data_IF_524447328975
#
_entry.id   IF_524447328975
#
_cell.length_a   1.000
_cell.length_b   1.000
_cell.length_c   1.000
_cell.angle_alpha   90.00
_cell.angle_beta   90.00
_cell.angle_gamma   90.00
#
_symmetry.space_group_name_H-M   'P 1'
#
loop_
_entity.id
_entity.type
_entity.pdbx_description
1 polymer ?
#
# COMPACT_ATOMS: atom_id res chain seq x y z
N UNK A 1 7.22 8.44 -19.33
CA UNK A 1 6.72 9.80 -18.95
C UNK A 1 5.58 9.49 -17.65
N UNK A 2 4.64 10.65 -17.69
CA UNK A 2 3.50 10.11 -16.54
C UNK A 2 2.28 10.03 -17.34
N UNK A 3 1.76 9.57 -17.33
CA UNK A 3 0.62 8.37 -18.18
C UNK A 3 -1.12 8.88 -17.37
N UNK A 4 -0.86 9.11 -15.86
CA UNK A 4 -2.25 9.48 -15.65
C UNK A 4 -1.69 10.31 -14.23
N UNK A 5 -2.97 11.15 -13.49
CA UNK A 5 -2.47 12.32 -12.28
C UNK A 5 -4.03 11.52 -11.36
N UNK A 6 -3.89 11.66 -10.10
CA UNK A 6 -4.55 11.51 -9.04
C UNK A 6 -5.56 12.61 -9.00
N UNK A 7 -6.92 12.52 -9.18
CA UNK A 7 -8.08 13.81 -8.85
C UNK A 7 -7.93 14.10 -8.04
N UNK A 8 -7.41 13.47 -6.47
CA UNK A 8 -8.32 13.76 -5.11
C UNK A 8 -7.50 14.59 -4.71
N UNK A 9 -6.16 15.71 -5.56
CA UNK A 9 -5.46 17.18 -5.41
C UNK A 9 -6.03 18.07 -6.84
N UNK A 10 -6.59 19.06 -6.27
CA UNK A 10 -7.42 19.86 -7.11
C UNK A 10 -6.57 20.62 -7.93
N UNK A 11 -5.10 20.63 -7.68
CA UNK A 11 -4.18 21.61 -8.43
C UNK A 11 -4.33 21.07 -9.86
N UNK A 12 -4.39 19.89 -10.03
CA UNK A 12 -4.53 19.02 -11.87
C UNK A 12 -5.45 19.91 -12.23
N UNK A 13 -6.85 19.44 -11.71
CA UNK A 13 -7.85 19.50 -12.14
C UNK A 13 -8.10 21.24 -12.90
N UNK A 14 -7.96 21.67 -11.59
CA UNK A 14 -7.76 23.66 -11.96
C UNK A 14 -6.95 23.97 -12.72
N UNK A 15 -5.83 23.65 -13.07
CA UNK A 15 -5.25 23.57 -14.11
C UNK A 15 -5.58 23.24 -15.84
N UNK A 16 -6.43 21.94 -15.98
CA UNK A 16 -7.08 21.77 -17.01
C UNK A 16 -8.37 22.57 -17.42
N UNK A 17 -9.06 22.61 -16.01
CA UNK A 17 -10.40 23.57 -16.21
C UNK A 17 -9.67 25.37 -16.79
N UNK A 18 -8.69 25.33 -16.71
CA UNK A 18 -8.64 26.84 -16.86
C UNK A 18 -7.74 27.10 -18.47
N UNK A 19 -7.53 25.62 -18.55
CA UNK A 19 -6.31 25.30 -20.29
C UNK A 19 -8.12 25.06 -21.32
N UNK A 20 -9.01 24.60 -20.36
CA UNK A 20 -10.00 24.85 -21.13
C UNK A 20 -10.04 23.17 -22.16
N UNK A 21 -9.39 22.17 -21.08
CA UNK A 21 -8.99 20.61 -21.48
C UNK A 21 -9.78 19.48 -20.76
N UNK A 22 -11.22 20.30 -19.57
CA UNK A 22 -11.48 19.42 -18.63
C UNK A 22 -12.53 18.19 -19.95
N UNK A 23 -13.12 18.68 -21.10
CA UNK A 23 -13.48 17.52 -21.97
C UNK A 23 -12.78 16.56 -22.22
N UNK A 24 -11.63 16.56 -22.27
CA UNK A 24 -10.26 15.57 -22.73
C UNK A 24 -10.11 14.53 -21.02
N UNK A 25 -10.52 14.55 -20.32
CA UNK A 25 -10.60 14.14 -19.14
C UNK A 25 -10.90 12.65 -19.09
N UNK A 26 -10.09 11.37 -19.36
CA UNK A 26 -10.74 10.52 -19.78
C UNK A 26 -10.49 9.30 -17.87
N UNK A 27 -11.57 9.34 -17.41
CA UNK A 27 -11.92 8.66 -16.11
C UNK A 27 -11.63 7.40 -16.37
N UNK A 28 -10.88 6.65 -15.41
CA UNK A 28 -10.63 5.44 -15.08
C UNK A 28 -11.74 4.21 -14.91
N UNK A 29 -11.37 3.35 -15.64
CA UNK A 29 -12.66 2.13 -16.26
C UNK A 29 -12.75 2.01 -14.39
N UNK A 30 -14.13 1.53 -13.81
CA UNK A 30 -14.82 1.74 -12.47
C UNK A 30 -14.65 0.06 -12.15
N UNK A 31 -14.95 -0.53 -13.32
CA UNK A 31 -15.23 -2.26 -13.78
C UNK A 31 -14.18 -2.85 -13.20
N UNK A 32 -13.05 -2.71 -13.59
CA UNK A 32 -11.18 -3.37 -13.56
C UNK A 32 -10.72 -2.72 -12.66
N UNK A 33 -11.21 -2.04 -11.38
CA UNK A 33 -10.65 -1.23 -10.22
C UNK A 33 -9.90 -2.32 -9.46
N UNK A 34 -8.80 -2.07 -9.18
CA UNK A 34 -7.46 -2.99 -8.11
C UNK A 34 -6.48 -3.27 -8.51
N UNK A 35 -5.27 -3.39 -8.03
CA UNK A 35 -4.19 -3.80 -8.14
C UNK A 35 -4.42 -5.50 -8.81
N UNK A 36 -3.43 -6.34 -9.49
CA UNK A 36 -3.14 -7.53 -9.53
C UNK A 36 -1.24 -7.61 -8.96
N UNK A 37 -0.96 -8.79 -8.60
CA UNK A 37 0.45 -9.03 -7.58
C UNK A 37 0.43 -10.50 -8.61
N UNK A 38 1.54 -10.45 -9.16
CA UNK A 38 2.12 -11.51 -9.63
C UNK A 38 2.00 -12.72 -8.73
N UNK A 39 1.94 -14.13 -8.56
CA UNK A 39 2.34 -14.99 -7.63
C UNK A 39 2.71 -16.36 -8.79
N UNK A 40 3.59 -16.90 -8.66
CA UNK A 40 3.91 -18.02 -9.55
C UNK A 40 3.02 -18.08 -11.15
N UNK A 41 3.27 -16.93 -11.51
CA UNK A 41 2.75 -16.95 -12.77
C UNK A 41 1.74 -16.60 -13.31
N UNK A 42 0.71 -16.53 -12.11
CA UNK A 42 -0.56 -16.36 -11.93
C UNK A 42 -0.72 -14.72 -11.48
N UNK A 43 -2.26 -14.33 -12.11
CA UNK A 43 -1.92 -12.91 -11.78
C UNK A 43 -3.27 -13.10 -10.82
N UNK A 44 -2.95 -12.38 -9.32
CA UNK A 44 -3.91 -12.23 -8.32
C UNK A 44 -4.25 -11.19 -7.35
N UNK A 45 -5.36 -10.82 -7.73
CA UNK A 45 -5.62 -9.46 -7.11
C UNK A 45 -5.44 -9.42 -5.38
N UNK A 46 -5.21 -7.93 -5.72
CA UNK A 46 -4.61 -7.60 -4.16
C UNK A 46 -6.13 -7.54 -3.41
N UNK A 47 -6.20 -7.81 -2.20
CA UNK A 47 -7.09 -7.78 -1.38
C UNK A 47 -7.74 -6.32 -0.76
N UNK A 48 -8.84 -5.79 -1.47
CA UNK A 48 -9.23 -4.77 -1.15
C UNK A 48 -9.10 -4.74 0.48
N UNK A 49 -8.70 -3.51 0.79
CA UNK A 49 -8.29 -2.98 2.23
C UNK A 49 -6.88 -2.82 2.76
N UNK A 50 -5.92 -2.37 2.05
CA UNK A 50 -4.57 -2.36 2.59
C UNK A 50 -4.55 -0.82 2.59
N UNK A 51 -5.94 -0.69 3.94
CA UNK A 51 -5.13 0.59 4.46
C UNK A 51 -4.33 0.34 5.54
N UNK A 52 -3.15 0.89 5.73
CA UNK A 52 -2.23 0.10 6.55
C UNK A 52 -2.41 0.18 7.25
N UNK A 53 -3.49 0.84 8.06
CA UNK A 53 -3.95 1.44 9.75
C UNK A 53 -5.43 0.72 9.80
N UNK A 54 -6.45 0.79 9.13
CA UNK A 54 -7.52 0.78 9.00
C UNK A 54 -8.18 -0.88 9.16
N UNK A 55 -9.02 -1.32 10.10
CA UNK A 55 -9.63 -3.14 10.33
C UNK A 55 -10.85 -2.73 9.13
N UNK A 56 -10.70 -2.21 8.11
CA UNK A 56 -12.10 -2.45 7.35
C UNK A 56 -12.34 -3.43 7.05
N UNK A 57 -11.56 -4.51 6.69
CA UNK A 57 -11.86 -5.97 6.38
C UNK A 57 -10.97 -7.01 5.85
N UNK A 58 -11.09 -7.36 6.89
CA UNK A 58 -10.05 -8.99 7.37
C UNK A 58 -10.35 -10.21 6.73
N UNK A 59 -11.79 -10.39 6.16
CA UNK A 59 -12.00 -11.11 5.55
C UNK A 59 -11.26 -10.98 4.08
N UNK A 60 -10.95 -10.62 3.31
CA UNK A 60 -10.65 -10.57 2.05
C UNK A 60 -9.30 -10.98 2.25
N UNK A 61 -8.54 -10.37 2.99
CA UNK A 61 -6.85 -10.97 3.91
C UNK A 61 -7.27 -12.91 4.29
N UNK A 62 -8.47 -13.31 4.52
CA UNK A 62 -8.18 -14.67 4.85
C UNK A 62 -8.40 -15.32 3.65
N UNK A 63 -9.46 -14.82 2.65
CA UNK A 63 -9.82 -15.55 1.32
C UNK A 63 -8.09 -15.54 0.41
N UNK A 64 -7.19 -14.35 0.37
CA UNK A 64 -6.53 -14.43 -0.58
C UNK A 64 -5.25 -15.54 -0.87
N UNK A 65 -5.09 -16.23 -2.13
CA UNK A 65 -3.83 -16.56 -2.09
C UNK A 65 -2.42 -16.01 -2.26
N UNK A 66 -2.18 -14.85 -2.12
CA UNK A 66 -1.04 -14.29 -1.93
C UNK A 66 -0.15 -14.56 -0.53
N UNK A 67 -0.98 -14.75 0.59
CA UNK A 67 -0.34 -15.17 2.08
C UNK A 67 0.17 -16.74 2.17
N UNK A 68 0.51 -17.56 2.74
CA UNK A 68 0.34 -18.71 3.19
C UNK A 68 -0.21 -18.87 4.34
N UNK A 69 -0.97 -19.62 4.75
CA UNK A 69 -2.05 -19.94 5.95
C UNK A 69 -0.66 -19.48 7.45
N UNK A 70 0.74 -19.81 7.03
CA UNK A 70 1.56 -19.15 8.35
C UNK A 70 1.58 -17.24 8.25
N UNK A 71 1.77 -17.11 7.45
CA UNK A 71 1.80 -15.57 6.98
C UNK A 71 0.40 -15.10 7.55
N UNK A 72 -0.78 -15.37 7.23
CA UNK A 72 -2.21 -14.74 7.50
C UNK A 72 -2.32 -14.90 9.09
N UNK A 73 -1.53 -15.80 9.79
CA UNK A 73 -1.95 -15.89 10.98
C UNK A 73 -1.02 -15.41 11.69
N UNK A 74 0.71 -14.96 11.47
CA UNK A 74 1.31 -13.84 11.25
C UNK A 74 0.84 -12.76 11.30
N UNK A 75 -0.10 -12.37 10.50
CA UNK A 75 -0.30 -11.15 10.14
C UNK A 75 -1.74 -10.70 11.29
N UNK A 76 -2.70 -12.31 11.34
CA UNK A 76 -3.56 -11.59 12.47
C UNK A 76 -3.32 -11.86 13.85
N UNK A 77 -1.76 -12.17 14.19
CA UNK A 77 -1.08 -11.60 15.28
C UNK A 77 -0.94 -10.27 15.68
N UNK A 78 -0.95 -9.19 14.48
CA UNK A 78 -0.76 -7.84 14.45
C UNK A 78 -1.46 -7.31 15.70
N UNK A 79 -3.20 -7.97 15.61
CA UNK A 79 -4.14 -7.17 16.35
C UNK A 79 -4.01 -7.28 18.13
N UNK A 80 -3.13 -8.31 18.31
CA UNK A 80 -2.83 -8.34 19.65
C UNK A 80 -0.83 -8.04 19.65
N UNK A 81 -0.25 -7.24 19.15
CA UNK A 81 0.95 -6.73 19.12
C UNK A 81 0.22 -5.07 19.66
N UNK A 82 1.24 -5.12 20.87
CA UNK A 82 1.05 -3.47 21.76
C UNK A 82 1.57 -2.19 20.85
N UNK A 83 0.71 -1.42 20.40
CA UNK A 83 1.20 0.05 19.76
C UNK A 83 2.70 0.16 20.79
N UNK A 84 3.87 0.68 19.67
CA UNK A 84 5.02 0.86 20.14
C UNK A 84 4.25 2.70 20.40
N UNK A 85 4.11 3.33 21.41
CA UNK A 85 4.46 4.21 21.95
C UNK A 85 5.51 4.80 22.10
N UNK A 86 5.35 6.37 21.97
CA UNK A 86 6.86 7.06 21.82
C UNK A 86 7.30 7.37 23.08
N UNK A 87 6.39 6.86 24.42
CA UNK A 87 6.91 6.80 25.28
C UNK A 87 8.39 5.98 25.51
N UNK A 88 8.38 4.82 24.80
CA UNK A 88 9.87 4.05 24.58
C UNK A 88 11.26 4.17 24.18
N UNK A 89 10.94 5.78 23.30
CA UNK A 89 11.74 6.75 23.28
C UNK A 89 12.81 5.69 21.79
N UNK A 90 12.43 5.30 20.68
CA UNK A 90 12.63 4.97 19.56
C UNK A 90 12.17 5.50 18.42
N UNK A 91 11.25 6.58 18.55
CA UNK A 91 10.94 7.16 17.58
C UNK A 91 11.33 8.18 17.15
N UNK A 92 12.96 7.96 17.78
CA UNK A 92 13.99 9.31 16.62
C UNK A 92 14.48 8.39 15.96
N UNK A 93 14.60 7.29 15.38
CA UNK A 93 15.47 6.74 14.19
C UNK A 93 13.97 6.57 12.97
N UNK A 94 14.58 6.74 12.22
CA UNK A 94 13.81 6.57 11.01
C UNK A 94 13.76 5.41 10.45
N UNK A 95 12.60 4.73 11.42
CA UNK A 95 12.27 3.61 10.67
C UNK A 95 11.84 3.03 9.20
N UNK A 96 12.64 2.08 8.68
CA UNK A 96 12.40 2.12 7.00
C UNK A 96 10.59 1.31 6.98
N UNK A 97 9.97 1.80 5.81
CA UNK A 97 9.05 1.02 5.55
C UNK A 97 8.93 -0.64 5.36
N UNK A 98 9.98 -1.28 5.47
CA UNK A 98 10.61 -2.81 5.19
C UNK A 98 10.31 -3.04 6.87
N UNK A 99 11.46 -2.12 7.81
CA UNK A 99 11.19 -2.76 8.79
C UNK A 99 9.76 -2.53 9.90
N UNK A 100 9.17 -1.71 9.82
CA UNK A 100 7.67 -1.76 10.25
C UNK A 100 6.93 -2.72 9.66
N UNK A 101 6.82 -2.51 8.36
CA UNK A 101 6.21 -3.88 8.26
C UNK A 101 6.64 -5.07 8.50
N UNK A 102 7.78 -5.63 8.80
CA UNK A 102 8.17 -6.98 8.82
C UNK A 102 8.35 -7.02 10.38
N UNK A 103 8.06 -6.26 11.26
CA UNK A 103 7.46 -6.10 12.69
C UNK A 103 6.28 -6.33 13.15
N UNK A 104 5.20 -5.36 12.19
CA UNK A 104 4.05 -5.64 12.53
C UNK A 104 3.34 -6.88 11.74
N UNK A 105 3.28 -7.01 10.44
CA UNK A 105 3.11 -7.77 9.17
C UNK A 105 3.44 -9.01 8.69
N UNK A 106 4.65 -9.06 9.41
CA UNK A 106 5.26 -10.04 9.11
C UNK A 106 6.23 -10.20 7.82
N UNK A 107 7.63 -10.85 7.84
CA UNK A 107 8.62 -10.71 6.31
C UNK A 107 7.39 -11.17 4.88
N UNK A 108 6.40 -12.37 4.77
CA UNK A 108 6.17 -12.82 3.96
C UNK A 108 5.13 -11.57 3.91
N UNK A 109 4.32 -10.60 4.23
CA UNK A 109 3.93 -9.80 3.73
C UNK A 109 4.56 -8.42 3.37
N UNK A 110 5.75 -8.29 3.67
CA UNK A 110 6.46 -7.50 3.16
C UNK A 110 6.69 -7.69 1.37
N UNK A 111 7.27 -9.04 1.19
CA UNK A 111 8.08 -9.47 -0.01
C UNK A 111 6.41 -10.08 -0.97
N UNK A 112 5.65 -10.27 -0.60
CA UNK A 112 4.55 -10.58 -1.39
C UNK A 112 3.63 -9.61 -1.57
N UNK A 113 3.30 -8.57 -1.01
CA UNK A 113 2.45 -8.09 -0.71
C UNK A 113 3.21 -5.97 -1.06
N UNK A 114 3.87 -5.43 0.31
CA UNK A 114 4.39 -4.23 0.26
C UNK A 114 5.13 -3.99 -1.13
N UNK A 115 6.23 -4.95 -0.89
CA UNK A 115 7.79 -4.97 -1.97
C UNK A 115 7.11 -4.72 -3.42
N UNK A 116 6.03 -5.75 -4.35
CA UNK A 116 5.40 -5.40 -5.15
C UNK A 116 4.50 -4.29 -5.26
N UNK A 117 3.88 -3.56 -4.33
CA UNK A 117 3.39 -2.40 -4.70
C UNK A 117 3.88 -1.12 -4.58
N UNK A 118 4.82 -0.92 -3.92
CA UNK A 118 5.92 0.04 -3.53
C UNK A 118 7.11 0.47 -4.81
N UNK A 119 7.27 -1.09 -5.08
CA UNK A 119 7.95 -0.80 -6.43
C UNK A 119 7.13 -0.36 -7.49
N UNK A 120 6.01 -0.65 -8.29
CA UNK A 120 5.30 -0.10 -8.74
C UNK A 120 4.83 1.13 -8.94
N UNK A 121 4.61 2.09 -7.79
CA UNK A 121 4.47 3.19 -7.32
C UNK A 121 5.82 4.04 -7.59
N UNK A 122 7.33 3.73 -6.69
CA UNK A 122 8.24 4.57 -6.37
C UNK A 122 9.43 4.11 -6.96
N UNK A 123 9.22 2.82 -7.90
CA UNK A 123 10.48 1.91 -8.91
C UNK A 123 11.74 2.00 -7.93
N UNK A 124 11.63 1.93 -6.26
CA UNK A 124 12.53 2.44 -5.46
C UNK A 124 12.49 0.93 -4.31
N UNK A 125 13.90 0.49 -3.77
CA UNK A 125 13.81 -0.30 -3.03
C UNK A 125 13.00 -0.32 -1.70
N UNK A 126 12.36 -0.90 -1.52
CA UNK A 126 11.57 -0.55 -0.08
C UNK A 126 12.32 -0.47 1.24
N UNK A 127 13.44 -1.01 1.40
CA UNK A 127 14.49 -0.38 2.41
C UNK A 127 15.15 0.74 1.99
N UNK A 128 14.71 1.36 1.15
CA UNK A 128 15.38 2.75 1.28
C UNK A 128 14.00 4.06 1.22
N UNK A 129 13.37 3.46 1.24
CA UNK A 129 11.79 4.60 1.52
C UNK A 129 11.36 4.87 3.10
N UNK A 130 11.52 6.14 3.86
CA UNK A 130 11.21 6.46 4.74
C UNK A 130 9.93 6.56 4.60
N UNK A 131 9.40 5.86 5.98
CA UNK A 131 7.86 5.54 6.32
C UNK A 131 7.55 7.41 6.20
N UNK A 132 7.86 8.39 6.63
CA UNK A 132 7.43 9.47 6.95
C UNK A 132 7.37 9.90 5.72
N UNK A 133 8.17 9.80 4.48
CA UNK A 133 8.05 10.01 3.16
C UNK A 133 7.04 9.54 2.28
N UNK A 134 6.79 8.18 2.24
CA UNK A 134 5.78 7.55 1.67
C UNK A 134 4.26 7.27 1.96
N UNK A 135 4.62 7.28 3.36
CA UNK A 135 2.73 7.36 3.93
C UNK A 135 2.39 8.83 4.73
N UNK A 136 2.88 10.28 4.31
CA UNK A 136 2.16 11.15 4.84
C UNK A 136 0.74 11.29 5.26
N UNK A 137 0.45 11.68 6.49
CA UNK A 137 -0.62 11.80 6.92
C UNK A 137 -0.79 12.98 6.03
#
# INVERSE_FOLDING_TARGET
GADMFITNKPAAIELCQRLGLEDQLISTNQQYRGALILKDGTPVPVPLGFELMTPSRILPMLKTPLLSPFGKLRMGLEYFLPRRSAETGLDEDDESLAQFVTRRFGREALTRLIQPLVAGIYTSEPEKLSLRATLPR
#
